data_IF_962829259298
#
_entry.id   IF_962829259298
#
_cell.length_a   1.000
_cell.length_b   1.000
_cell.length_c   1.000
_cell.angle_alpha   90.00
_cell.angle_beta   90.00
_cell.angle_gamma   90.00
#
_symmetry.space_group_name_H-M   'P 1'
#
loop_
_entity.id
_entity.type
_entity.pdbx_description
1 polymer ?
#
# COMPACT_ATOMS: atom_id res chain seq x y z
N UNK A 1 -5.12 -23.04 -14.64
CA UNK A 1 -4.84 -22.43 -13.53
C UNK A 1 -6.03 -22.16 -12.69
N UNK A 2 -5.90 -22.44 -11.61
CA UNK A 2 -7.42 -22.75 -10.97
C UNK A 2 -7.51 -21.24 -9.88
N UNK A 3 -8.39 -20.44 -9.56
CA UNK A 3 -8.70 -19.31 -9.46
C UNK A 3 -7.96 -18.75 -7.84
N UNK A 4 -7.50 -19.65 -6.97
CA UNK A 4 -6.89 -19.67 -5.82
C UNK A 4 -5.46 -19.79 -6.04
N UNK A 5 -4.90 -20.48 -7.16
CA UNK A 5 -3.53 -20.15 -8.10
C UNK A 5 -3.54 -18.54 -8.90
N UNK A 6 -4.23 -17.93 -9.22
CA UNK A 6 -3.97 -16.93 -9.83
C UNK A 6 -3.73 -15.47 -8.91
N UNK A 7 -4.85 -15.52 -7.64
CA UNK A 7 -4.39 -14.71 -6.68
C UNK A 7 -3.54 -15.06 -5.87
N UNK A 8 -3.01 -15.99 -5.46
CA UNK A 8 -1.78 -16.61 -4.61
C UNK A 8 -0.49 -15.51 -5.91
N UNK A 9 -0.48 -16.08 -7.19
CA UNK A 9 0.26 -15.47 -7.93
C UNK A 9 0.22 -13.71 -7.93
N UNK A 10 -1.13 -13.29 -8.52
CA UNK A 10 -1.05 -11.89 -8.28
C UNK A 10 -0.74 -11.26 -6.87
N UNK A 11 -1.22 -11.88 -5.68
CA UNK A 11 -0.70 -11.40 -4.60
C UNK A 11 1.05 -10.88 -3.93
N UNK A 12 1.43 -12.09 -4.83
CA UNK A 12 2.93 -12.13 -4.44
C UNK A 12 3.86 -11.27 -5.23
N UNK A 13 2.71 -10.97 -7.37
CA UNK A 13 3.65 -10.45 -7.80
C UNK A 13 3.64 -8.59 -7.02
N UNK A 14 2.15 -8.14 -7.04
CA UNK A 14 1.61 -6.86 -6.26
C UNK A 14 2.91 -6.65 -4.43
N UNK A 15 2.91 -7.98 -4.19
CA UNK A 15 3.89 -7.50 -2.89
C UNK A 15 5.13 -7.46 -3.30
N UNK A 16 5.70 -8.26 -4.38
CA UNK A 16 7.24 -8.03 -4.72
C UNK A 16 7.57 -6.55 -5.57
N UNK A 17 7.08 -5.92 -6.49
CA UNK A 17 6.75 -5.01 -7.19
C UNK A 17 6.48 -3.84 -5.41
N UNK A 18 5.64 -4.13 -4.82
CA UNK A 18 5.26 -2.90 -3.34
C UNK A 18 6.78 -3.03 -2.61
N UNK A 19 7.99 -3.81 -2.69
CA UNK A 19 8.52 -3.92 -1.28
C UNK A 19 10.03 -3.13 -2.46
N UNK A 20 9.92 -3.61 -3.85
CA UNK A 20 11.03 -2.79 -4.78
C UNK A 20 10.72 -1.57 -4.51
N UNK A 21 9.44 -1.04 -4.75
CA UNK A 21 9.16 0.55 -5.35
C UNK A 21 9.55 1.01 -4.15
N UNK A 22 9.28 0.46 -2.48
CA UNK A 22 9.58 1.16 -1.30
C UNK A 22 10.95 1.10 -1.34
N UNK A 23 11.63 0.15 -1.73
CA UNK A 23 12.76 0.21 -1.19
C UNK A 23 13.63 1.24 -2.49
N UNK A 24 13.55 1.29 -3.55
CA UNK A 24 13.82 2.58 -3.93
C UNK A 24 13.31 3.93 -3.64
N UNK A 25 12.13 4.16 -2.95
CA UNK A 25 11.23 5.71 -2.51
C UNK A 25 12.59 5.41 -1.26
N UNK A 26 12.69 4.68 -0.73
CA UNK A 26 13.65 5.06 0.88
C UNK A 26 15.12 5.74 0.27
N UNK A 27 15.78 5.22 -0.38
CA UNK A 27 17.00 5.49 -1.12
C UNK A 27 16.69 7.51 -1.69
N UNK A 28 15.84 7.21 -2.77
CA UNK A 28 15.63 8.82 -3.20
C UNK A 28 15.42 9.25 -1.79
N UNK A 29 14.58 9.09 -1.21
CA UNK A 29 13.88 10.09 0.02
C UNK A 29 15.15 10.55 0.75
N UNK A 30 16.46 9.13 1.30
CA UNK A 30 17.63 9.98 1.33
C UNK A 30 18.24 10.66 1.03
N UNK A 31 18.55 10.48 -0.62
CA UNK A 31 19.17 11.69 -1.46
C UNK A 31 18.95 12.95 -1.03
N UNK A 32 17.34 13.11 -1.34
CA UNK A 32 16.50 14.13 -1.70
C UNK A 32 16.61 14.43 -0.31
N UNK A 33 16.62 14.72 1.07
CA UNK A 33 16.81 15.06 2.41
C UNK A 33 18.46 14.81 2.34
N UNK A 34 19.25 14.54 1.90
CA UNK A 34 20.89 15.42 1.84
C UNK A 34 20.74 16.91 0.92
N UNK A 35 20.46 16.32 -0.66
CA UNK A 35 20.14 17.32 -1.80
C UNK A 35 19.62 18.79 -0.56
N UNK A 36 18.22 18.61 -0.19
CA UNK A 36 17.75 19.53 0.47
C UNK A 36 18.35 20.14 2.02
N UNK A 37 19.29 19.61 2.36
CA UNK A 37 20.39 19.84 3.67
C UNK A 37 21.93 20.59 2.91
N UNK A 38 22.12 19.88 1.65
CA UNK A 38 23.18 20.63 1.45
C UNK A 38 22.92 21.50 0.84
N UNK A 39 22.45 21.78 -0.35
CA UNK A 39 21.45 23.27 -0.93
C UNK A 39 20.95 23.89 0.09
N UNK A 40 20.34 24.15 1.35
CA UNK A 40 19.77 25.06 2.53
C UNK A 40 18.30 24.98 1.93
N UNK A 41 17.88 24.45 0.18
CA UNK A 41 16.84 25.04 0.07
C UNK A 41 15.24 24.17 0.82
N UNK A 42 14.25 25.43 1.40
CA UNK A 42 13.39 24.49 2.45
C UNK A 42 12.41 23.57 1.66
N UNK A 43 12.07 24.28 0.16
CA UNK A 43 11.12 23.57 -0.83
C UNK A 43 11.79 23.28 -2.33
N UNK A 44 11.36 22.23 -2.63
CA UNK A 44 11.24 21.99 -4.28
C UNK A 44 10.17 21.50 -4.74
N UNK A 45 9.70 21.43 -5.58
CA UNK A 45 8.53 21.63 -6.87
C UNK A 45 9.14 20.28 -7.36
N UNK A 46 8.29 19.15 -7.61
CA UNK A 46 8.12 17.81 -8.55
C UNK A 46 7.15 18.33 -9.60
N UNK A 47 7.70 18.64 -10.84
CA UNK A 47 7.11 18.80 -11.84
C UNK A 47 7.09 17.26 -12.68
N UNK A 48 6.03 17.01 -13.64
CA UNK A 48 6.15 15.94 -14.52
C UNK A 48 6.21 16.89 -15.72
N UNK A 49 7.15 15.63 -17.09
CA UNK A 49 7.82 15.92 -17.71
C UNK A 49 7.11 17.05 -19.04
N UNK A 50 5.95 16.92 -18.61
CA UNK A 50 4.69 17.98 -19.53
C UNK A 50 4.87 19.54 -18.76
N UNK A 51 5.54 20.05 -17.91
CA UNK A 51 5.77 20.93 -16.28
C UNK A 51 4.60 20.60 -15.66
N UNK A 52 3.91 19.78 -15.53
CA UNK A 52 2.75 20.12 -14.55
C UNK A 52 3.22 20.20 -13.22
N UNK A 53 3.28 20.89 -12.16
CA UNK A 53 3.65 20.62 -11.14
C UNK A 53 2.64 19.47 -10.27
N UNK A 54 3.21 18.62 -10.07
CA UNK A 54 2.26 17.46 -9.16
C UNK A 54 2.63 17.03 -7.76
N UNK A 55 4.10 17.27 -6.90
CA UNK A 55 3.92 17.53 -5.67
C UNK A 55 5.30 18.81 -5.29
N UNK A 56 5.24 18.98 -3.58
CA UNK A 56 6.42 19.87 -3.35
C UNK A 56 6.67 19.37 -2.00
N UNK A 57 8.09 18.78 -2.08
CA UNK A 57 9.01 18.05 -1.51
C UNK A 57 9.86 19.56 -0.75
N UNK A 58 9.25 19.57 0.80
CA UNK A 58 9.95 20.57 1.88
C UNK A 58 10.66 19.87 3.19
N UNK A 59 11.34 20.33 3.45
CA UNK A 59 12.39 20.43 4.60
C UNK A 59 11.50 21.00 5.77
N UNK A 60 11.22 19.80 6.79
CA UNK A 60 10.34 20.44 8.06
C UNK A 60 11.77 20.31 8.75
N UNK A 61 11.82 21.79 9.09
CA UNK A 61 12.98 21.90 10.25
C UNK A 61 11.69 21.49 12.07
N UNK A 62 12.40 20.95 12.64
CA UNK A 62 12.23 20.60 13.87
C UNK A 62 12.08 21.86 14.82
N UNK A 63 10.83 22.00 15.53
CA UNK A 63 11.21 23.03 16.66
C UNK A 63 12.44 22.75 17.77
N UNK A 64 12.69 23.37 17.91
CA UNK A 64 13.44 23.12 19.06
C UNK A 64 12.18 22.99 20.47
N UNK A 65 11.57 21.59 21.15
CA UNK A 65 10.97 21.53 22.01
C UNK A 65 11.66 20.92 23.21
N UNK A 66 11.60 21.56 24.29
CA UNK A 66 12.09 21.10 25.52
C UNK A 66 11.44 19.76 25.88
N UNK A 67 12.53 19.40 26.17
CA UNK A 67 12.70 17.29 26.49
C UNK A 67 13.52 17.16 27.86
N UNK A 68 12.52 16.95 28.57
CA UNK A 68 12.91 16.08 29.85
C UNK A 68 14.07 15.15 29.98
N UNK A 69 15.70 15.36 30.03
CA UNK A 69 16.61 14.80 29.78
C UNK A 69 16.99 13.71 31.16
N UNK A 70 16.53 14.03 32.28
CA UNK A 70 16.45 13.37 33.30
C UNK A 70 15.42 13.52 34.33
N UNK A 71 14.26 13.01 34.46
CA UNK A 71 13.21 12.92 34.68
C UNK A 71 13.43 12.91 36.11
N UNK A 72 14.53 12.47 36.97
CA UNK A 72 13.83 12.23 38.19
C UNK A 72 14.61 13.38 38.57
N UNK A 73 15.97 13.85 38.37
CA UNK A 73 16.51 15.29 38.55
C UNK A 73 15.08 16.53 38.63
N UNK A 74 14.35 16.18 37.38
CA UNK A 74 13.31 17.50 36.93
C UNK A 74 12.03 17.08 38.17
N UNK A 75 11.68 15.89 38.65
CA UNK A 75 10.87 15.38 39.56
C UNK A 75 11.36 15.93 40.79
N UNK A 76 12.65 15.84 41.33
CA UNK A 76 12.86 16.45 42.71
C UNK A 76 12.65 17.91 42.80
N UNK A 77 13.41 18.62 41.07
CA UNK A 77 13.11 20.45 41.02
C UNK A 77 11.85 20.66 41.44
N UNK A 78 10.75 19.72 40.48
CA UNK A 78 9.43 20.42 40.69
C UNK A 78 8.63 20.35 42.00
N UNK A 79 8.77 19.08 43.01
CA UNK A 79 8.42 18.87 44.25
C UNK A 79 9.35 19.51 45.08
N UNK A 80 10.69 20.84 45.02
CA UNK A 80 11.16 21.31 45.61
C UNK A 80 10.40 22.72 45.15
N UNK A 81 10.32 23.09 43.87
CA UNK A 81 9.91 24.50 43.18
C UNK A 81 7.99 24.46 42.87
N UNK A 82 7.80 23.98 43.11
CA UNK A 82 6.27 23.49 42.77
C UNK A 82 5.34 22.73 42.98
N UNK A 83 5.31 22.62 44.19
CA UNK A 83 5.01 21.40 45.36
C UNK A 83 3.78 20.97 44.32
N UNK A 84 2.26 21.51 44.05
CA UNK A 84 1.07 21.41 43.77
C UNK A 84 0.87 21.07 42.88
N UNK A 85 1.97 20.98 41.83
CA UNK A 85 1.98 19.79 40.43
C UNK A 85 2.85 18.47 40.84
N UNK A 86 3.20 17.83 42.22
CA UNK A 86 4.09 16.99 42.08
C UNK A 86 2.62 16.31 42.63
N UNK A 87 2.19 14.93 41.90
CA UNK A 87 1.05 14.25 42.56
C UNK A 87 1.64 12.68 43.09
N UNK A 88 1.54 12.75 44.29
CA UNK A 88 1.77 11.06 44.92
C UNK A 88 0.74 10.35 44.77
N UNK A 89 0.34 9.07 44.04
CA UNK A 89 -0.25 8.14 43.97
C UNK A 89 0.15 7.23 44.12
N UNK A 90 -0.37 5.99 45.79
CA UNK A 90 -0.49 4.83 45.79
C UNK A 90 -1.00 3.69 45.21
N UNK A 91 -0.22 3.19 44.03
CA UNK A 91 -1.51 2.23 43.21
C UNK A 91 -0.95 0.80 43.49
N UNK A 92 -2.27 0.07 43.90
CA UNK A 92 -2.23 -1.26 44.39
C UNK A 92 -2.32 -2.04 42.97
N UNK A 93 -1.36 -2.14 42.43
CA UNK A 93 -1.47 -3.21 41.01
C UNK A 93 -1.12 -4.89 41.36
N UNK A 94 -1.74 -5.53 40.68
CA UNK A 94 -1.61 -7.30 40.13
C UNK A 94 -0.02 -7.36 40.08
N UNK A 95 0.57 -7.95 40.31
CA UNK A 95 2.34 -7.74 39.75
C UNK A 95 2.14 -8.18 38.35
N UNK A 96 2.37 -7.52 37.87
CA UNK A 96 2.37 -7.80 35.60
C UNK A 96 2.91 -9.11 35.41
N UNK A 97 4.00 -9.84 36.06
CA UNK A 97 4.41 -10.63 35.86
C UNK A 97 3.52 -12.32 36.21
N UNK A 98 2.29 -11.88 37.24
CA UNK A 98 1.85 -13.02 38.36
C UNK A 98 0.65 -12.82 36.92
N UNK A 99 0.33 -11.78 36.52
CA UNK A 99 -1.42 -11.27 35.68
C UNK A 99 -0.76 -11.71 34.16
N UNK A 100 0.71 -11.95 33.44
CA UNK A 100 0.83 -12.46 32.45
C UNK A 100 1.18 -14.33 32.69
N UNK A 101 1.39 -14.57 33.68
CA UNK A 101 1.53 -16.05 34.06
C UNK A 101 0.55 -16.28 33.39
N UNK A 102 -0.83 -15.90 34.50
CA UNK A 102 -1.90 -16.52 34.70
C UNK A 102 -2.82 -16.42 33.11
N UNK A 103 -2.62 -15.35 33.01
CA UNK A 103 -3.45 -15.71 31.08
C UNK A 103 -2.19 -16.53 30.13
N UNK A 104 -1.41 -16.74 30.46
CA UNK A 104 -0.55 -17.82 29.62
C UNK A 104 -1.33 -19.16 30.11
N UNK A 105 -1.33 -19.26 31.26
CA UNK A 105 -1.94 -20.23 31.62
C UNK A 105 -2.98 -21.11 30.94
N UNK A 106 -4.00 -20.11 31.38
CA UNK A 106 -5.37 -20.46 30.96
C UNK A 106 -5.73 -20.54 29.01
N UNK A 107 -4.47 -19.29 28.63
CA UNK A 107 -4.55 -19.72 27.71
C UNK A 107 -3.54 -21.24 26.96
N UNK A 108 -3.03 -21.85 27.46
CA UNK A 108 -2.40 -22.20 27.06
C UNK A 108 -3.50 -24.03 27.65
N UNK A 109 -4.08 -23.85 28.47
CA UNK A 109 -5.74 -24.61 29.07
C UNK A 109 -6.81 -24.12 27.88
N UNK A 110 -6.82 -23.27 26.94
CA UNK A 110 -7.83 -22.99 26.17
C UNK A 110 -9.51 -23.11 26.94
N UNK A 111 -8.94 -22.38 28.47
CA UNK A 111 -10.02 -22.01 29.58
C UNK A 111 -9.84 -20.74 30.40
N UNK A 112 -11.10 -19.85 30.99
CA UNK A 112 -10.91 -18.65 31.72
C UNK A 112 -10.68 -19.62 32.93
N UNK A 113 -10.24 -20.28 32.97
CA UNK A 113 -10.66 -21.18 34.68
C UNK A 113 -9.03 -21.27 35.13
N UNK A 114 -8.31 -21.47 36.25
CA UNK A 114 -7.46 -21.44 36.75
C UNK A 114 -7.50 -22.45 37.58
N UNK A 115 -6.11 -23.12 37.65
CA UNK A 115 -6.28 -24.62 38.35
C UNK A 115 -4.88 -24.20 39.55
N UNK A 116 -5.89 -24.51 40.66
CA UNK A 116 -4.56 -23.70 41.93
C UNK A 116 -3.94 -25.11 42.17
N UNK A 117 -2.40 -25.04 41.94
CA UNK A 117 -1.55 -26.08 41.98
C UNK A 117 -1.80 -26.64 43.40
N UNK A 118 -1.88 -25.81 44.61
CA UNK A 118 -1.71 -26.28 45.89
C UNK A 118 -2.97 -26.90 46.51
N UNK A 119 -4.13 -26.76 46.06
CA UNK A 119 -5.78 -26.88 46.18
C UNK A 119 -6.41 -27.98 45.04
N UNK A 120 -6.06 -27.85 43.97
CA UNK A 120 -6.38 -28.52 43.10
C UNK A 120 -7.99 -28.02 42.62
N UNK A 121 -8.24 -27.08 42.93
CA UNK A 121 -9.94 -26.29 42.98
C UNK A 121 -9.89 -26.24 41.58
N UNK A 122 -10.76 -25.87 40.65
CA UNK A 122 -10.47 -25.31 39.31
C UNK A 122 -11.58 -23.83 39.71
N UNK A 123 -11.19 -22.93 39.57
CA UNK A 123 -11.73 -21.84 39.85
C UNK A 123 -11.79 -20.88 38.38
N UNK A 124 -13.36 -20.47 37.76
CA UNK A 124 -13.20 -19.42 36.98
C UNK A 124 -13.14 -18.23 37.45
N UNK A 125 -12.22 -17.45 36.68
CA UNK A 125 -11.09 -16.19 36.55
C UNK A 125 -12.41 -15.20 36.44
N UNK A 126 -13.19 -14.04 37.31
CA UNK A 126 -14.20 -12.94 36.81
C UNK A 126 -13.13 -12.20 35.97
N UNK A 127 -13.75 -11.74 34.97
CA UNK A 127 -13.74 -10.42 33.99
C UNK A 127 -12.83 -11.23 32.95
N UNK A 128 -12.08 -12.52 32.90
CA UNK A 128 -11.40 -13.02 31.96
C UNK A 128 -12.03 -13.72 30.75
N UNK A 129 -11.80 -13.45 29.29
CA UNK A 129 -12.31 -14.28 28.77
C UNK A 129 -11.60 -14.59 27.52
N UNK A 130 -11.57 -16.10 26.91
CA UNK A 130 -10.87 -16.38 25.99
C UNK A 130 -11.29 -15.93 24.61
N UNK A 131 -10.91 -14.91 23.99
CA UNK A 131 -11.65 -14.56 22.71
C UNK A 131 -10.15 -14.85 21.79
N UNK A 132 -10.53 -15.22 20.52
CA UNK A 132 -9.90 -15.35 19.32
C UNK A 132 -9.07 -14.06 19.20
N UNK A 133 -7.95 -13.45 19.35
CA UNK A 133 -7.27 -11.84 19.37
C UNK A 133 -6.62 -11.60 18.21
N UNK A 134 -6.85 -12.38 17.46
CA UNK A 134 -6.58 -12.22 15.55
C UNK A 134 -7.60 -12.74 15.06
N UNK A 135 -7.89 -12.01 14.05
CA UNK A 135 -8.46 -12.50 12.65
C UNK A 135 -7.56 -13.22 11.97
N UNK A 136 -7.84 -14.74 11.19
CA UNK A 136 -7.09 -15.76 10.52
C UNK A 136 -6.48 -14.59 9.39
N UNK A 137 -5.59 -14.22 9.43
CA UNK A 137 -4.81 -13.61 8.50
C UNK A 137 -3.51 -14.41 7.15
N UNK A 138 -3.61 -14.23 5.91
CA UNK A 138 -2.29 -15.13 5.43
C UNK A 138 -1.00 -14.01 5.29
N UNK A 139 0.07 -14.63 4.77
CA UNK A 139 1.07 -13.70 4.68
C UNK A 139 1.89 -14.56 3.84
N UNK A 140 2.25 -13.70 2.71
CA UNK A 140 2.81 -13.97 1.33
C UNK A 140 4.39 -14.08 1.83
N UNK A 141 5.16 -15.30 1.57
CA UNK A 141 6.55 -15.21 1.33
C UNK A 141 6.95 -15.93 0.41
N UNK A 142 7.74 -15.00 -0.71
CA UNK A 142 8.25 -14.93 -1.82
C UNK A 142 9.45 -16.53 -1.21
N UNK A 143 9.56 -17.30 -2.30
CA UNK A 143 10.69 -18.37 -2.29
C UNK A 143 12.20 -17.77 -2.49
N UNK A 144 13.39 -18.30 -2.43
CA UNK A 144 14.37 -17.82 -2.23
C UNK A 144 14.75 -16.95 -3.43
N UNK A 145 14.04 -17.28 -4.71
CA UNK A 145 14.65 -16.52 -6.02
C UNK A 145 13.58 -16.00 -6.96
N UNK A 146 12.36 -16.11 -6.04
CA UNK A 146 10.65 -16.05 -6.13
C UNK A 146 10.43 -14.42 -6.65
N UNK A 147 11.18 -13.77 -5.86
CA UNK A 147 11.20 -12.08 -6.35
C UNK A 147 12.06 -12.13 -7.71
N UNK A 148 12.85 -12.28 -8.07
CA UNK A 148 13.67 -11.91 -9.24
C UNK A 148 12.69 -12.62 -10.34
N UNK A 149 12.18 -13.85 -10.27
CA UNK A 149 11.74 -14.35 -10.76
C UNK A 149 9.98 -13.73 -11.25
N UNK A 150 9.87 -13.28 -10.63
CA UNK A 150 8.21 -11.92 -10.43
C UNK A 150 8.60 -10.62 -11.36
N UNK A 151 9.82 -10.20 -10.74
CA UNK A 151 10.49 -9.20 -11.59
C UNK A 151 11.01 -9.21 -12.94
N UNK A 152 11.52 -10.58 -13.37
CA UNK A 152 11.70 -11.34 -14.74
C UNK A 152 10.35 -11.06 -15.41
N UNK A 153 8.87 -11.76 -14.53
CA UNK A 153 7.85 -11.75 -15.53
C UNK A 153 7.20 -10.44 -15.47
N UNK A 154 7.40 -10.05 -14.73
CA UNK A 154 7.03 -8.62 -14.69
C UNK A 154 7.50 -7.57 -16.00
N UNK A 155 8.97 -7.46 -16.09
CA UNK A 155 9.88 -6.86 -17.31
C UNK A 155 9.62 -7.46 -18.90
N UNK A 156 9.06 -8.74 -18.35
CA UNK A 156 9.42 -9.39 -20.06
C UNK A 156 7.49 -9.38 -20.46
N UNK A 157 6.93 -8.79 -19.31
CA UNK A 157 5.38 -8.88 -19.57
C UNK A 157 4.40 -10.61 -19.78
N UNK A 158 5.29 -11.25 -19.13
CA UNK A 158 4.48 -12.36 -18.59
C UNK A 158 3.23 -12.73 -17.89
N UNK A 159 3.18 -11.87 -16.97
CA UNK A 159 2.32 -11.06 -15.88
C UNK A 159 1.12 -10.24 -16.30
N UNK A 160 1.06 -10.11 -18.13
CA UNK A 160 0.20 -9.63 -18.41
C UNK A 160 -1.23 -10.11 -18.28
N UNK A 161 -1.73 -11.09 -17.90
CA UNK A 161 -3.07 -11.78 -18.02
C UNK A 161 -3.25 -11.34 -16.29
N UNK A 162 -2.58 -11.11 -15.61
CA UNK A 162 -2.99 -10.13 -13.69
C UNK A 162 -3.62 -9.07 -14.04
N UNK A 163 -4.36 -8.67 -13.21
CA UNK A 163 -4.72 -7.52 -12.91
C UNK A 163 -3.84 -6.18 -12.43
N UNK A 164 -2.70 -6.06 -13.02
CA UNK A 164 -1.54 -5.51 -11.71
C UNK A 164 -1.08 -4.12 -12.43
N UNK A 165 -1.35 -3.31 -11.44
CA UNK A 165 -0.86 -1.61 -12.09
C UNK A 165 -0.11 -1.54 -12.54
N UNK A 166 -0.04 -0.70 -14.18
CA UNK A 166 1.06 -0.20 -14.45
C UNK A 166 1.94 -1.56 -15.81
N UNK A 167 0.91 -2.64 -15.95
CA UNK A 167 0.87 -3.34 -17.05
C UNK A 167 0.11 -3.05 -18.01
N UNK A 168 0.25 -1.90 -18.96
CA UNK A 168 -0.34 -0.86 -19.56
C UNK A 168 0.58 -1.48 -20.76
N UNK A 169 0.90 -2.43 -21.23
CA UNK A 169 0.78 -2.90 -22.63
C UNK A 169 -0.40 -3.46 -22.82
N UNK A 170 -1.30 -2.43 -23.95
CA UNK A 170 -2.26 -2.94 -24.47
C UNK A 170 -1.77 -4.41 -25.01
N UNK A 171 -2.76 -5.38 -24.36
CA UNK A 171 -3.07 -6.85 -25.00
C UNK A 171 -2.74 -6.58 -26.48
N UNK A 172 -1.87 -7.31 -27.24
CA UNK A 172 -2.32 -7.71 -28.69
C UNK A 172 -3.11 -7.28 -28.99
N UNK A 173 -4.33 -8.07 -28.67
CA UNK A 173 -6.22 -8.06 -29.19
C UNK A 173 -6.40 -6.85 -29.10
N UNK A 174 -5.75 -5.91 -28.13
CA UNK A 174 -6.18 -4.60 -27.52
C UNK A 174 -5.52 -3.18 -29.11
N UNK A 175 -4.03 -4.05 -29.56
CA UNK A 175 -3.25 -2.83 -30.27
C UNK A 175 -4.27 -3.41 -31.90
N UNK A 176 -4.27 -4.66 -32.05
CA UNK A 176 -4.95 -4.51 -33.26
C UNK A 176 -6.45 -4.21 -33.02
N UNK A 177 -7.27 -4.34 -32.16
CA UNK A 177 -8.62 -3.86 -32.06
C UNK A 177 -8.61 -2.13 -32.27
N UNK A 178 -7.64 -1.60 -31.86
CA UNK A 178 -7.30 0.16 -32.33
C UNK A 178 -7.21 0.15 -33.33
N UNK A 179 -5.76 -1.06 -34.16
CA UNK A 179 -5.93 -0.45 -35.33
C UNK A 179 -6.79 -0.45 -36.07
N UNK A 180 -7.42 -1.79 -36.22
CA UNK A 180 -9.11 -2.19 -37.43
C UNK A 180 -9.50 -1.17 -37.26
N UNK A 181 -9.95 -0.13 -35.89
CA UNK A 181 -10.73 0.53 -36.01
C UNK A 181 -10.32 1.98 -36.71
N UNK A 182 -8.71 2.24 -36.44
CA UNK A 182 -8.23 3.35 -37.02
C UNK A 182 -8.47 3.03 -38.80
N UNK A 183 -7.69 1.98 -38.93
CA UNK A 183 -7.93 1.63 -40.62
C UNK A 183 -9.30 1.94 -40.83
N UNK A 184 -10.40 1.19 -40.43
CA UNK A 184 -11.80 1.42 -40.59
C UNK A 184 -11.91 3.21 -40.57
N UNK A 185 -11.74 4.15 -40.16
CA UNK A 185 -11.94 5.53 -40.17
C UNK A 185 -11.08 6.18 -41.19
N UNK A 186 -10.02 5.45 -41.25
CA UNK A 186 -9.21 5.67 -42.60
C UNK A 186 -9.48 5.63 -43.98
N UNK A 187 -10.13 4.52 -43.92
CA UNK A 187 -11.04 4.02 -44.97
C UNK A 187 -12.19 4.93 -45.22
N UNK A 188 -13.02 5.15 -43.94
CA UNK A 188 -14.03 6.01 -44.51
C UNK A 188 -13.80 7.30 -44.42
N UNK A 189 -12.75 7.89 -44.13
CA UNK A 189 -12.22 9.24 -44.57
C UNK A 189 -12.11 9.43 -45.80
N UNK A 190 -10.98 8.32 -46.09
CA UNK A 190 -11.06 8.11 -47.58
C UNK A 190 -12.13 7.89 -48.59
N UNK A 191 -12.94 7.33 -48.13
CA UNK A 191 -14.12 6.85 -49.11
C UNK A 191 -15.31 8.24 -48.93
N UNK A 192 -15.03 9.01 -47.80
CA UNK A 192 -15.45 10.81 -48.10
C UNK A 192 -15.15 11.50 -48.79
N UNK A 193 -13.26 11.49 -48.62
CA UNK A 193 -13.00 12.33 -49.45
C UNK A 193 -13.08 12.01 -51.26
N UNK A 194 -13.53 10.94 -51.80
CA UNK A 194 -13.38 10.34 -52.88
C UNK A 194 -14.72 10.69 -53.48
N UNK A 195 -15.64 10.56 -52.15
CA UNK A 195 -17.31 10.81 -52.66
C UNK A 195 -17.39 12.65 -52.55
N UNK A 196 -16.67 13.54 -52.39
CA UNK A 196 -16.32 14.94 -52.56
C UNK A 196 -17.02 15.49 -51.30
N UNK A 197 -17.05 14.70 -50.23
CA UNK A 197 -17.45 15.01 -48.92
C UNK A 197 -16.79 16.17 -48.53
N UNK A 198 -16.74 17.29 -48.75
CA UNK A 198 -16.30 18.46 -48.33
C UNK A 198 -17.21 19.25 -47.51
N UNK A 199 -16.83 19.10 -45.78
CA UNK A 199 -17.17 19.98 -44.86
C UNK A 199 -19.15 19.33 -44.72
N UNK A 200 -19.90 19.99 -43.68
CA UNK A 200 -21.17 19.52 -43.49
C UNK A 200 -22.06 19.09 -44.46
N UNK A 201 -22.05 19.74 -45.92
CA UNK A 201 -22.51 19.56 -47.15
C UNK A 201 -21.95 17.80 -47.69
N UNK A 202 -22.92 16.74 -47.41
CA UNK A 202 -22.59 15.71 -47.86
C UNK A 202 -22.38 13.99 -47.21
N UNK A 203 -22.83 14.73 -45.36
CA UNK A 203 -22.65 14.09 -44.59
C UNK A 203 -24.02 13.19 -44.54
N UNK A 204 -24.82 13.36 -45.54
CA UNK A 204 -25.95 12.37 -45.64
C UNK A 204 -25.84 10.90 -46.51
N UNK A 205 -24.57 10.82 -47.09
CA UNK A 205 -24.04 9.53 -47.57
C UNK A 205 -22.87 9.08 -46.70
N UNK A 206 -22.88 9.35 -45.38
CA UNK A 206 -21.95 8.47 -45.02
C UNK A 206 -22.69 7.17 -44.34
N UNK A 207 -24.34 7.24 -43.97
CA UNK A 207 -25.34 6.12 -43.79
C UNK A 207 -24.58 4.70 -44.81
N UNK A 208 -24.78 5.29 -46.19
CA UNK A 208 -24.92 4.31 -47.67
C UNK A 208 -23.30 4.04 -47.28
N UNK A 209 -22.46 4.44 -47.13
CA UNK A 209 -20.62 4.24 -46.98
C UNK A 209 -20.28 3.51 -45.43
N UNK A 210 -21.41 3.57 -44.58
CA UNK A 210 -20.84 2.40 -43.51
C UNK A 210 -21.98 0.96 -44.05
N UNK A 211 -22.86 1.13 -44.88
CA UNK A 211 -23.53 -0.31 -44.93
C UNK A 211 -22.98 -1.16 -46.51
N UNK A 212 -22.64 -0.55 -47.05
CA UNK A 212 -21.67 -1.58 -48.09
C UNK A 212 -20.77 -1.77 -47.99
N UNK A 213 -20.41 -1.57 -46.79
CA UNK A 213 -19.23 -2.94 -46.10
C UNK A 213 -19.73 -4.30 -45.69
N UNK A 214 -21.12 -4.69 -44.89
CA UNK A 214 -21.51 -5.84 -44.85
C UNK A 214 -22.13 -6.72 -45.68
N UNK A 215 -21.87 -6.46 -47.34
CA UNK A 215 -22.17 -7.50 -48.51
C UNK A 215 -20.90 -7.94 -49.52
N UNK A 216 -19.92 -7.85 -48.76
CA UNK A 216 -18.60 -8.19 -49.47
C UNK A 216 -16.96 -9.15 -48.80
#
# INVERSE_FOLDING_TARGET
>A
MNDMQQLALEEAALKTLADTILDRLKVVKADMQKALTDSGASRVEAELPNGRKVATISRTTSKPAAVIVDPDAFLKWVQVNSPHNAVTRLVTEVRPAYATGLLAEMTAAGTAEVSDKETGVVEAVPGVEIRATRSVTHSVRPTKDGAELIAEAWRSGALGHLSLPGTGVASDAGLHARLATLEKRDALLSAMEAAGVDNWQGMELVPSLLNDDEEA
#
